data_IF_104482715562
#
_entry.id   IF_104482715562
#
_cell.length_a   1.000
_cell.length_b   1.000
_cell.length_c   1.000
_cell.angle_alpha   90.00
_cell.angle_beta   90.00
_cell.angle_gamma   90.00
#
_symmetry.space_group_name_H-M   'P 1'
#
loop_
_entity.id
_entity.type
_entity.pdbx_description
1 polymer ?
#
# COMPACT_ATOMS: atom_id res chain seq x y z
N UNK A 1 22.16 2.70 -11.30
CA UNK A 1 21.83 4.15 -9.97
C UNK A 1 20.68 5.18 -10.68
N UNK A 2 20.92 5.69 -11.77
CA UNK A 2 19.82 6.93 -12.54
C UNK A 2 17.98 5.90 -12.57
N UNK A 3 18.05 4.99 -12.73
CA UNK A 3 16.84 4.54 -13.45
C UNK A 3 16.40 4.17 -11.54
N UNK A 4 16.75 3.59 -10.44
CA UNK A 4 16.36 3.60 -9.40
C UNK A 4 15.45 4.95 -8.97
N UNK A 5 16.57 6.17 -8.98
CA UNK A 5 16.30 7.40 -8.60
C UNK A 5 15.25 7.73 -9.15
N UNK A 6 15.18 7.95 -10.64
CA UNK A 6 13.90 8.34 -11.10
C UNK A 6 12.17 7.56 -10.87
N UNK A 7 12.66 6.18 -10.73
CA UNK A 7 11.89 5.20 -10.18
C UNK A 7 11.00 5.69 -8.56
N UNK A 8 12.24 5.53 -7.77
CA UNK A 8 11.79 6.65 -6.55
C UNK A 8 11.03 7.91 -6.54
N UNK A 9 11.51 8.98 -7.39
CA UNK A 9 11.01 9.84 -7.98
C UNK A 9 9.46 9.90 -8.05
N UNK A 10 9.63 9.43 -8.75
CA UNK A 10 7.85 9.21 -9.72
C UNK A 10 7.07 8.59 -8.80
N UNK A 11 7.32 6.94 -8.13
CA UNK A 11 6.71 6.90 -6.82
C UNK A 11 6.26 7.74 -5.93
N UNK A 12 7.53 8.54 -5.61
CA UNK A 12 6.76 9.96 -4.28
C UNK A 12 5.76 10.74 -4.85
N UNK A 13 5.59 11.30 -6.35
CA UNK A 13 4.76 12.10 -6.98
C UNK A 13 3.82 11.26 -7.43
N UNK A 14 3.56 10.04 -7.75
CA UNK A 14 2.42 9.37 -7.49
C UNK A 14 1.57 9.20 -5.99
N UNK A 15 2.44 9.09 -4.96
CA UNK A 15 2.19 8.70 -3.50
C UNK A 15 1.26 10.24 -3.14
N UNK A 16 2.09 11.21 -3.27
CA UNK A 16 1.43 12.72 -3.77
C UNK A 16 0.21 12.48 -4.12
N UNK A 17 0.13 12.45 -5.01
CA UNK A 17 -0.87 12.88 -6.08
C UNK A 17 -2.38 11.86 -5.19
N UNK A 18 -2.34 11.10 -5.16
CA UNK A 18 -3.16 9.97 -4.10
C UNK A 18 -3.50 10.59 -2.83
N UNK A 19 -2.33 10.69 -2.14
CA UNK A 19 -2.91 11.43 -0.97
C UNK A 19 -3.85 12.82 -1.12
N UNK A 20 -3.55 13.69 -1.85
CA UNK A 20 -4.10 14.63 -2.22
C UNK A 20 -6.01 14.64 -2.60
N UNK A 21 -6.23 13.14 -3.47
CA UNK A 21 -7.67 12.73 -3.47
C UNK A 21 -8.25 12.12 -1.95
N UNK A 22 -7.12 12.34 -1.27
CA UNK A 22 -8.24 11.90 0.22
C UNK A 22 -8.49 12.94 1.30
N UNK A 23 -9.68 13.37 1.34
CA UNK A 23 -10.72 13.76 2.16
C UNK A 23 -10.61 13.55 3.60
N UNK A 24 -10.26 14.29 4.55
CA UNK A 24 -10.65 13.69 6.05
C UNK A 24 -12.06 13.05 6.56
N UNK A 25 -13.09 14.23 5.60
CA UNK A 25 -14.43 14.25 5.85
C UNK A 25 -15.00 12.74 4.99
N UNK A 26 -13.95 12.13 3.93
CA UNK A 26 -14.57 11.26 3.37
C UNK A 26 -14.27 9.83 4.36
N UNK A 27 -12.74 10.31 4.62
CA UNK A 27 -12.37 9.37 5.97
C UNK A 27 -13.56 9.18 7.23
N UNK A 28 -13.84 9.46 7.54
CA UNK A 28 -14.52 10.11 8.69
C UNK A 28 -16.08 9.28 8.44
N UNK A 29 -16.85 9.14 6.83
CA UNK A 29 -17.82 8.67 6.38
C UNK A 29 -17.80 7.30 5.77
N UNK A 30 -17.16 6.93 5.69
CA UNK A 30 -16.70 5.89 4.53
C UNK A 30 -15.67 4.87 5.23
N UNK A 31 -14.61 5.39 6.26
CA UNK A 31 -13.39 5.16 6.60
C UNK A 31 -14.05 3.56 6.88
N UNK A 32 -14.67 2.97 8.04
CA UNK A 32 -15.18 1.71 8.57
C UNK A 32 -15.28 0.51 7.25
N UNK A 33 -15.89 1.43 6.60
CA UNK A 33 -16.56 0.27 4.90
C UNK A 33 -14.79 -0.37 4.19
N UNK A 34 -14.19 1.25 3.94
CA UNK A 34 -12.82 1.27 3.33
C UNK A 34 -12.24 0.19 4.20
N UNK A 35 -11.86 0.44 5.64
CA UNK A 35 -10.92 -0.63 6.06
C UNK A 35 -11.27 -1.83 5.72
N UNK A 36 -12.77 -2.58 6.75
CA UNK A 36 -13.39 -3.58 6.16
C UNK A 36 -13.05 -4.37 4.94
N UNK A 37 -13.54 -3.85 4.05
CA UNK A 37 -12.89 -4.54 2.28
C UNK A 37 -11.80 -4.56 2.45
N UNK A 38 -10.78 -3.51 2.40
CA UNK A 38 -9.14 -3.33 2.21
C UNK A 38 -8.67 -4.90 2.91
N UNK A 39 -9.01 -4.94 4.33
CA UNK A 39 -8.89 -5.88 4.83
C UNK A 39 -9.08 -7.55 4.41
N UNK A 40 -10.38 -7.35 4.54
CA UNK A 40 -11.15 -8.62 4.06
C UNK A 40 -10.40 -9.00 2.20
N UNK A 41 -10.27 -7.65 1.72
CA UNK A 41 -10.05 -8.42 -0.01
C UNK A 41 -8.27 -8.70 0.04
N UNK A 42 -7.62 -8.27 0.79
CA UNK A 42 -6.24 -8.22 1.34
C UNK A 42 -5.70 -9.85 1.80
N UNK A 43 -6.50 -10.35 2.82
CA UNK A 43 -6.11 -11.43 3.24
C UNK A 43 -6.91 -13.08 2.71
N UNK A 44 -8.00 -12.29 1.74
CA UNK A 44 -8.72 -13.76 1.18
C UNK A 44 -7.96 -13.63 -0.11
N UNK A 45 -7.43 -12.88 -0.94
CA UNK A 45 -6.40 -12.91 -2.20
C UNK A 45 -5.07 -13.48 -1.94
N UNK A 46 -4.34 -12.83 -0.32
CA UNK A 46 -3.22 -13.86 0.43
C UNK A 46 -3.86 -15.31 0.28
N UNK A 47 -5.04 -15.73 0.73
CA UNK A 47 -4.94 -16.88 1.45
C UNK A 47 -5.59 -17.87 0.16
N UNK A 48 -6.07 -17.16 -0.53
CA UNK A 48 -6.52 -18.18 -2.02
C UNK A 48 -5.52 -18.27 -3.23
N UNK A 49 -4.06 -17.39 -3.32
CA UNK A 49 -3.27 -17.60 -3.72
C UNK A 49 -2.19 -18.58 -3.27
N UNK A 50 -1.95 -18.41 -1.72
CA UNK A 50 -1.36 -19.20 -0.63
C UNK A 50 -1.90 -20.72 -0.96
N UNK A 51 -3.08 -21.28 -1.19
CA UNK A 51 -3.45 -22.18 -1.36
C UNK A 51 -2.87 -22.66 -2.80
N UNK A 52 -3.67 -21.67 -3.82
CA UNK A 52 -2.95 -22.27 -5.48
C UNK A 52 -1.70 -22.37 -5.46
N UNK A 53 -0.58 -21.61 -4.57
CA UNK A 53 0.81 -21.84 -4.79
C UNK A 53 1.44 -23.70 -3.82
N UNK A 54 0.85 -23.76 -3.04
CA UNK A 54 0.93 -24.85 -2.33
C UNK A 54 0.78 -26.23 -2.80
N UNK A 55 -0.36 -25.99 -3.51
CA UNK A 55 -0.85 -27.39 -4.52
C UNK A 55 0.04 -27.30 -5.11
N UNK A 56 0.86 -26.04 -5.74
CA UNK A 56 1.42 -26.46 -7.15
C UNK A 56 3.46 -27.23 -6.75
N UNK A 57 3.09 -26.29 -5.49
CA UNK A 57 4.47 -26.84 -4.71
C UNK A 57 4.77 -28.28 -4.42
N UNK A 58 3.58 -28.62 -4.11
CA UNK A 58 3.01 -30.11 -3.23
C UNK A 58 3.18 -31.16 -5.17
N UNK A 59 2.30 -30.84 -5.61
CA UNK A 59 2.70 -31.34 -7.26
C UNK A 59 4.15 -31.23 -7.87
N UNK A 60 4.71 -30.04 -7.75
CA UNK A 60 6.44 -29.89 -8.37
C UNK A 60 6.69 -29.25 -7.40
N UNK A 61 7.93 -29.89 -6.32
CA UNK A 61 8.43 -29.11 -5.24
C UNK A 61 9.79 -28.44 -6.19
N UNK A 62 10.19 -28.95 -7.00
CA UNK A 62 11.29 -28.07 -7.79
C UNK A 62 10.69 -26.77 -8.22
N UNK A 63 9.81 -26.84 -8.92
CA UNK A 63 9.53 -25.89 -10.00
C UNK A 63 9.78 -24.04 -8.56
N UNK A 64 8.75 -24.60 -7.19
CA UNK A 64 8.59 -23.70 -6.28
C UNK A 64 8.97 -23.95 -5.04
N UNK A 65 9.45 -23.52 -4.44
CA UNK A 65 10.05 -23.63 -2.57
C UNK A 65 8.54 -23.15 -1.67
N UNK A 66 8.60 -24.05 -0.80
CA UNK A 66 7.21 -23.84 0.02
C UNK A 66 7.38 -22.10 0.64
N UNK A 67 8.70 -21.21 0.97
CA UNK A 67 9.02 -20.38 1.46
C UNK A 67 8.41 -19.30 0.75
N UNK A 68 8.53 -19.73 -0.93
CA UNK A 68 8.78 -18.85 -2.09
C UNK A 68 7.45 -18.80 -2.24
N UNK A 69 6.40 -20.06 -2.23
CA UNK A 69 5.05 -20.14 -2.28
C UNK A 69 3.95 -18.78 -1.13
N UNK A 70 4.42 -18.86 -0.22
CA UNK A 70 3.84 -18.13 0.91
C UNK A 70 4.17 -16.33 0.62
N UNK A 71 5.50 -15.90 0.44
CA UNK A 71 6.31 -15.04 -0.30
C UNK A 71 5.20 -13.81 -1.19
N UNK A 72 4.73 -14.88 -2.58
CA UNK A 72 3.99 -15.04 -3.32
C UNK A 72 2.68 -14.54 -3.25
N UNK A 73 1.99 -15.79 -2.50
CA UNK A 73 0.87 -14.91 -2.06
C UNK A 73 0.07 -13.82 -1.61
N UNK A 74 1.17 -13.27 -0.30
CA UNK A 74 1.32 -12.19 0.34
C UNK A 74 1.32 -10.94 -0.59
N UNK A 75 2.39 -11.05 -1.51
CA UNK A 75 2.59 -10.38 -3.00
C UNK A 75 1.29 -9.93 -3.92
N UNK A 76 0.81 -10.84 -4.03
CA UNK A 76 -1.03 -10.95 -4.78
C UNK A 76 -1.67 -10.19 -4.28
N UNK A 77 -1.58 -10.19 -2.95
CA UNK A 77 -2.39 -9.23 -2.42
C UNK A 77 -2.43 -7.57 -2.90
N UNK A 78 -1.25 -6.98 -3.11
CA UNK A 78 -1.08 -5.77 -3.57
C UNK A 78 -1.83 -5.15 -4.70
N UNK A 79 -2.28 -4.17 -4.35
CA UNK A 79 -3.05 -2.94 -5.84
C UNK A 79 -2.04 -1.96 -6.28
N UNK A 80 -2.58 -1.93 -7.65
CA UNK A 80 -1.89 -0.58 -8.31
C UNK A 80 -2.55 0.34 -8.25
N UNK A 81 -2.15 1.44 -7.23
CA UNK A 81 -2.96 2.91 -6.47
C UNK A 81 -2.96 3.48 -7.91
N UNK A 82 -1.65 3.68 -8.89
CA UNK A 82 -1.68 4.36 -9.86
C UNK A 82 -2.25 4.20 -11.32
N UNK A 83 -2.58 2.69 -11.60
CA UNK A 83 -3.39 2.34 -12.25
C UNK A 83 -5.00 2.81 -12.32
N UNK A 84 -5.52 2.58 -11.06
CA UNK A 84 -6.87 3.09 -10.54
C UNK A 84 -6.99 4.69 -10.27
N UNK A 85 -6.11 5.15 -10.30
CA UNK A 85 -6.31 6.65 -10.51
C UNK A 85 -6.28 7.04 -11.50
N UNK A 86 -5.60 6.81 -12.31
CA UNK A 86 -5.44 6.94 -14.01
C UNK A 86 -6.98 7.16 -14.36
N UNK A 87 -7.36 5.82 -14.22
CA UNK A 87 -8.55 5.53 -14.56
C UNK A 87 -10.10 6.22 -13.61
N UNK A 88 -9.59 6.11 -13.11
CA UNK A 88 -10.79 7.35 -12.82
C UNK A 88 -11.03 8.83 -13.09
N UNK A 89 -9.47 9.54 -13.11
CA UNK A 89 -9.17 10.59 -13.61
C UNK A 89 -9.80 11.18 -14.96
N UNK A 90 -9.45 9.37 -16.06
CA UNK A 90 -9.62 9.91 -17.61
C UNK A 90 -10.95 9.74 -17.70
N UNK A 91 -11.71 9.25 -16.71
CA UNK A 91 -13.14 8.66 -16.94
C UNK A 91 -13.60 9.84 -16.59
N UNK A 92 -13.11 10.58 -15.35
CA UNK A 92 -14.00 11.81 -14.61
C UNK A 92 -14.66 11.13 -13.58
N UNK A 93 -14.90 9.81 -13.39
CA UNK A 93 -15.44 8.85 -12.46
C UNK A 93 -15.53 9.96 -10.79
N UNK A 94 -16.78 10.25 -10.59
CA UNK A 94 -17.28 10.45 -9.31
C UNK A 94 -18.26 9.70 -8.62
N UNK A 95 -18.55 9.13 -7.40
CA UNK A 95 -19.60 8.61 -6.72
C UNK A 95 -19.01 8.21 -5.52
N UNK A 96 -20.29 7.31 -4.89
CA UNK A 96 -19.52 6.66 -3.72
C UNK A 96 -18.74 4.97 -4.04
N UNK A 97 -18.93 4.69 -5.04
CA UNK A 97 -18.15 3.60 -5.33
C UNK A 97 -16.65 3.96 -5.73
N UNK A 98 -16.72 4.91 -6.29
CA UNK A 98 -15.30 5.47 -6.70
C UNK A 98 -14.25 6.22 -5.45
N UNK A 99 -15.18 6.85 -4.84
CA UNK A 99 -14.48 7.21 -3.25
C UNK A 99 -14.07 5.93 -2.42
N UNK A 100 -14.95 5.16 -2.59
CA UNK A 100 -14.61 4.31 -1.56
C UNK A 100 -13.47 3.03 -2.41
N UNK A 101 -13.58 3.05 -3.41
CA UNK A 101 -12.46 2.06 -4.08
C UNK A 101 -10.78 3.35 -3.72
N UNK A 102 -11.04 4.25 -3.68
CA UNK A 102 -9.73 4.79 -3.77
C UNK A 102 -9.18 5.00 -2.32
N UNK A 103 -10.30 4.95 -1.40
CA UNK A 103 -9.91 4.58 -0.51
C UNK A 103 -9.44 3.24 0.29
N UNK A 104 -9.91 2.03 -0.63
CA UNK A 104 -9.50 1.01 -0.21
C UNK A 104 -8.46 0.62 -0.53
N UNK A 105 -7.87 1.17 -1.92
CA UNK A 105 -6.32 1.19 -2.76
C UNK A 105 -5.29 1.81 -2.18
N UNK A 106 -5.59 3.03 -1.05
CA UNK A 106 -4.92 3.38 -0.05
C UNK A 106 -4.25 2.87 1.07
N UNK A 107 -5.85 2.25 1.74
CA UNK A 107 -5.37 1.00 3.20
C UNK A 107 -4.89 -0.04 2.89
N UNK A 108 -5.07 -0.51 1.17
CA UNK A 108 -4.93 -2.26 0.90
C UNK A 108 -3.48 -2.23 1.07
N UNK A 109 -2.41 -0.57 0.51
CA UNK A 109 -1.28 -0.30 0.56
C UNK A 109 0.04 -1.30 2.09
N UNK A 110 -1.02 -0.23 3.48
CA UNK A 110 -0.59 -0.39 4.97
C UNK A 110 -0.52 -2.14 4.92
N UNK A 111 -2.38 -3.14 4.67
CA UNK A 111 -2.43 -4.26 4.88
C UNK A 111 -1.08 -4.92 4.31
N UNK A 112 -1.10 -4.98 2.97
CA UNK A 112 -0.53 -5.76 1.94
C UNK A 112 1.14 -5.62 2.90
N UNK A 113 1.61 -4.49 3.09
CA UNK A 113 3.03 -4.64 4.04
C UNK A 113 3.36 -5.23 5.30
N UNK A 114 1.82 -5.39 5.81
CA UNK A 114 1.61 -6.26 7.21
C UNK A 114 1.86 -7.70 6.44
N UNK A 115 0.86 -8.12 5.57
CA UNK A 115 0.74 -8.94 4.98
C UNK A 115 2.13 -9.81 4.64
N UNK A 116 2.84 -8.83 3.42
CA UNK A 116 3.92 -9.51 2.96
C UNK A 116 5.10 -9.78 4.17
N UNK A 117 5.60 -9.21 5.33
CA UNK A 117 6.40 -8.88 6.23
C UNK A 117 6.11 -10.09 7.31
N UNK A 118 4.75 -10.39 7.45
CA UNK A 118 3.94 -11.80 8.14
C UNK A 118 4.73 -12.82 7.14
N UNK A 119 4.46 -13.05 6.05
CA UNK A 119 4.87 -13.98 5.14
C UNK A 119 5.75 -14.55 5.20
N UNK A 120 6.83 -13.15 4.58
CA UNK A 120 8.08 -13.18 4.56
C UNK A 120 9.19 -14.11 5.57
N UNK A 121 8.40 -13.23 7.35
CA UNK A 121 8.90 -13.80 8.29
C UNK A 121 8.61 -15.35 8.46
N UNK A 122 7.58 -15.79 8.43
CA UNK A 122 7.36 -17.32 7.88
C UNK A 122 7.96 -17.89 7.31
N UNK A 123 8.09 -17.83 5.65
CA UNK A 123 8.70 -18.06 4.84
C UNK A 123 10.43 -18.27 5.58
N UNK A 124 11.19 -16.95 5.97
CA UNK A 124 12.63 -17.25 6.75
C UNK A 124 12.68 -18.18 7.87
N UNK A 125 11.84 -17.74 8.98
CA UNK A 125 11.51 -19.34 9.78
C UNK A 125 11.80 -20.85 9.33
N UNK A 126 10.51 -21.19 8.06
CA UNK A 126 11.31 -22.12 7.18
C UNK A 126 12.54 -22.38 6.69
N UNK A 127 13.14 -21.80 6.33
CA UNK A 127 14.55 -21.74 6.06
C UNK A 127 15.48 -21.59 7.13
N UNK A 128 15.51 -20.88 8.23
CA UNK A 128 16.12 -21.10 9.11
C UNK A 128 16.19 -21.22 10.38
N UNK A 129 14.88 -21.96 10.29
CA UNK A 129 14.33 -22.77 11.99
C UNK A 129 14.52 -21.64 13.04
N UNK A 130 14.49 -20.60 12.84
CA UNK A 130 14.51 -19.36 13.93
C UNK A 130 13.15 -18.34 13.43
N UNK A 131 12.39 -18.47 14.52
CA UNK A 131 11.24 -17.03 13.86
C UNK A 131 11.69 -15.90 15.12
N UNK A 132 11.99 -14.62 14.48
CA UNK A 132 11.68 -13.53 15.87
C UNK A 132 10.46 -13.28 15.58
N UNK A 133 9.33 -13.11 16.58
CA UNK A 133 8.00 -12.59 16.50
C UNK A 133 8.23 -11.38 16.57
N UNK A 134 9.55 -10.69 17.12
CA UNK A 134 9.69 -8.94 17.31
C UNK A 134 9.85 -8.65 15.94
N UNK A 135 10.59 -9.07 15.20
CA UNK A 135 10.96 -8.50 13.40
C UNK A 135 9.85 -8.76 12.69
N UNK A 136 9.00 -9.98 13.03
CA UNK A 136 7.93 -10.08 12.13
C UNK A 136 7.02 -9.27 11.94
N UNK A 137 6.24 -8.86 13.56
CA UNK A 137 5.32 -8.14 13.62
C UNK A 137 5.01 -6.67 14.05
N UNK A 138 6.99 -6.08 14.68
CA UNK A 138 6.75 -5.06 15.55
C UNK A 138 7.32 -4.30 14.19
N UNK A 139 8.41 -4.74 13.62
CA UNK A 139 9.21 -4.10 12.32
C UNK A 139 8.06 -2.85 11.38
N UNK A 140 7.14 -4.50 10.97
CA UNK A 140 5.98 -3.13 10.22
C UNK A 140 5.57 -2.27 10.43
N UNK A 141 4.83 -2.42 11.76
CA UNK A 141 4.32 -1.73 12.58
C UNK A 141 4.73 -0.03 12.81
N UNK A 142 5.83 -0.47 13.02
CA UNK A 142 7.12 0.58 13.25
C UNK A 142 7.11 1.25 12.20
N UNK A 143 7.41 0.74 11.38
CA UNK A 143 7.78 1.24 9.59
C UNK A 143 6.27 2.41 9.35
N UNK A 144 5.39 1.34 9.33
CA UNK A 144 4.00 2.19 8.88
C UNK A 144 3.71 3.69 10.30
N UNK A 145 3.92 3.73 11.81
CA UNK A 145 3.64 4.84 12.47
C UNK A 145 4.80 5.31 12.13
N UNK A 146 6.05 5.36 11.95
CA UNK A 146 6.96 6.57 11.46
C UNK A 146 6.72 7.14 10.28
N UNK A 147 6.39 6.21 9.04
CA UNK A 147 6.25 6.86 7.91
C UNK A 147 4.93 7.71 7.94
N UNK A 148 3.75 7.40 8.98
CA UNK A 148 2.42 8.17 8.49
C UNK A 148 3.14 9.84 9.91
N UNK A 149 3.94 9.38 10.90
CA UNK A 149 4.89 10.84 11.40
C UNK A 149 5.40 11.52 10.40
N UNK A 150 6.32 10.98 9.35
CA UNK A 150 7.11 11.77 8.68
C UNK A 150 6.30 12.68 7.70
N UNK A 151 5.26 11.38 7.00
CA UNK A 151 4.84 12.31 6.12
C UNK A 151 3.39 13.50 6.95
N UNK A 152 3.27 13.22 8.30
CA UNK A 152 2.10 14.42 8.62
C UNK A 152 3.36 15.53 9.00
N UNK A 153 4.36 15.66 9.23
CA UNK A 153 5.64 16.91 9.37
C UNK A 153 5.39 17.14 8.27
N UNK A 154 6.08 16.27 7.25
CA UNK A 154 6.53 16.81 5.82
C UNK A 154 5.10 17.36 5.49
N UNK A 155 4.15 17.04 5.49
CA UNK A 155 2.90 18.07 4.85
C UNK A 155 2.52 18.94 5.85
N UNK A 156 2.62 19.67 6.49
CA UNK A 156 2.89 20.61 7.77
C UNK A 156 3.71 21.21 7.27
N UNK A 157 5.30 20.82 6.68
CA UNK A 157 6.32 21.85 6.48
C UNK A 157 5.97 22.58 5.32
N UNK A 158 5.17 21.47 4.16
CA UNK A 158 4.87 22.11 3.17
C UNK A 158 3.86 23.19 3.19
N UNK A 159 2.56 22.78 3.95
CA UNK A 159 1.78 23.95 4.16
C UNK A 159 2.28 25.32 4.53
N UNK A 160 3.05 24.86 5.51
CA UNK A 160 3.94 26.38 6.43
C UNK A 160 4.33 26.41 4.78
N UNK A 161 5.31 25.98 4.27
CA UNK A 161 6.13 27.04 3.12
C UNK A 161 5.25 27.48 1.80
N UNK A 162 4.14 26.81 1.77
CA UNK A 162 2.51 27.46 0.78
C UNK A 162 2.07 28.61 1.40
N UNK A 163 1.52 28.56 2.46
CA UNK A 163 1.69 29.86 3.15
C UNK A 163 2.20 31.01 3.26
N UNK A 164 3.88 30.84 3.16
CA UNK A 164 4.92 31.46 3.01
C UNK A 164 4.93 32.51 1.41
N UNK A 165 4.72 31.37 0.55
CA UNK A 165 5.38 31.58 -0.71
C UNK A 165 3.55 32.04 -1.70
N UNK A 166 2.77 31.95 -0.67
CA UNK A 166 1.38 32.33 -1.35
C UNK A 166 1.07 33.90 -1.91
N UNK A 167 1.80 34.90 -1.76
CA UNK A 167 1.65 35.91 -2.39
C UNK A 167 1.97 36.28 -3.27
N UNK A 168 2.46 35.23 -4.52
CA UNK A 168 2.44 35.57 -5.83
C UNK A 168 1.93 34.67 -6.88
N UNK A 169 1.09 33.72 -6.24
CA UNK A 169 1.36 32.83 -7.71
C UNK A 169 -0.37 32.91 -8.10
N UNK A 170 -1.42 33.52 -7.53
CA UNK A 170 -2.88 33.44 -8.04
C UNK A 170 -3.00 33.75 -9.38
N UNK A 171 -2.11 34.31 -10.11
CA UNK A 171 -2.77 34.68 -11.33
C UNK A 171 -2.19 33.53 -12.47
N UNK A 172 -1.82 32.31 -11.93
CA UNK A 172 -1.33 31.55 -13.45
C UNK A 172 -1.98 30.52 -13.50
N UNK A 173 -3.13 29.94 -12.63
CA UNK A 173 -4.22 29.14 -12.68
C UNK A 173 -5.74 29.56 -13.45
N UNK A 174 -5.78 29.80 -13.95
CA UNK A 174 -6.72 30.25 -15.29
C UNK A 174 -7.00 29.28 -16.40
#
# INVERSE_FOLDING_TARGET
>A
VYKRQITQTALGFIAFAIGNEFRVSQLKTMGKQAITVGILQAVITTIVVDIALIVLHLINPALLSLPSAITLGAIAAATAPAATLMVVRQYKADGPLTKLLLMVVAIDDAVGLVLFSVSFGIAGALEMGSISVVSVILEPIIEIVISLVLGALSGLALNWLETYFHSRSKRLSL
#
